data_IF_991684031576
#
_entry.id   IF_991684031576
#
_cell.length_a   1.000
_cell.length_b   1.000
_cell.length_c   1.000
_cell.angle_alpha   90.00
_cell.angle_beta   90.00
_cell.angle_gamma   90.00
#
_symmetry.space_group_name_H-M   'P 1'
#
loop_
_entity.id
_entity.type
_entity.pdbx_description
1 polymer ?
#
# COMPACT_ATOMS: atom_id res chain seq x y z
N UNK A 1 20.76 12.52 -34.60
CA UNK A 1 20.61 13.98 -35.33
C UNK A 1 21.90 14.00 -35.17
N UNK A 2 23.26 14.35 -36.18
CA UNK A 2 24.34 14.73 -36.13
C UNK A 2 24.44 16.70 -36.27
N UNK A 3 25.07 16.91 -34.90
CA UNK A 3 25.09 18.18 -34.38
C UNK A 3 26.56 18.69 -34.85
N UNK A 4 26.64 19.29 -36.03
CA UNK A 4 27.97 20.23 -36.33
C UNK A 4 28.19 21.63 -36.00
N UNK A 5 28.86 21.98 -35.38
CA UNK A 5 29.47 23.75 -34.32
C UNK A 5 29.80 24.61 -35.38
N UNK A 6 29.63 24.67 -36.98
CA UNK A 6 29.67 25.41 -37.80
C UNK A 6 28.29 25.56 -38.48
N UNK A 7 27.27 24.77 -38.09
CA UNK A 7 26.43 24.55 -39.09
C UNK A 7 25.10 25.84 -38.91
N UNK A 8 24.50 26.37 -39.24
CA UNK A 8 23.27 27.34 -39.11
C UNK A 8 22.21 27.07 -38.46
N UNK A 9 22.46 27.71 -37.11
CA UNK A 9 21.75 27.34 -35.48
C UNK A 9 20.08 27.42 -35.72
N UNK A 10 19.51 28.58 -37.20
CA UNK A 10 18.03 28.23 -36.82
C UNK A 10 17.62 27.11 -37.53
N UNK A 11 18.54 26.44 -38.96
CA UNK A 11 18.26 25.09 -39.08
C UNK A 11 18.33 23.90 -38.63
N UNK A 12 19.22 23.80 -37.51
CA UNK A 12 19.72 22.91 -36.46
C UNK A 12 18.55 23.16 -35.33
N UNK A 13 18.32 24.44 -35.01
CA UNK A 13 17.08 23.87 -34.04
C UNK A 13 15.71 23.28 -34.43
N UNK A 14 15.74 24.01 -35.78
CA UNK A 14 13.77 23.32 -36.44
C UNK A 14 14.31 21.32 -36.64
N UNK A 15 15.30 21.22 -37.11
CA UNK A 15 15.27 19.61 -37.50
C UNK A 15 15.40 18.85 -36.17
N UNK A 16 16.13 19.75 -34.96
CA UNK A 16 16.17 18.95 -33.71
C UNK A 16 14.76 18.62 -33.03
N UNK A 17 13.85 20.18 -32.71
CA UNK A 17 12.54 20.19 -32.71
C UNK A 17 11.69 19.47 -33.16
N UNK A 18 11.63 18.95 -34.64
CA UNK A 18 11.16 17.54 -35.37
C UNK A 18 11.55 16.78 -35.04
N UNK A 19 12.77 16.70 -34.65
CA UNK A 19 12.58 15.00 -34.52
C UNK A 19 12.80 14.90 -32.96
N UNK A 20 12.43 15.90 -31.83
CA UNK A 20 12.11 15.77 -30.59
C UNK A 20 10.59 15.64 -30.39
N UNK A 21 9.95 15.97 -31.56
CA UNK A 21 8.15 15.97 -31.53
C UNK A 21 8.03 14.51 -31.93
N UNK A 22 8.88 14.14 -33.28
CA UNK A 22 8.62 12.56 -33.58
C UNK A 22 9.28 11.51 -32.22
N UNK A 23 10.13 11.96 -31.78
CA UNK A 23 10.80 11.06 -30.35
C UNK A 23 9.75 10.77 -29.97
N UNK A 24 9.41 11.81 -28.94
CA UNK A 24 8.19 12.44 -27.86
C UNK A 24 6.29 11.31 -28.45
N UNK A 25 6.01 11.88 -29.47
CA UNK A 25 5.12 11.36 -30.19
C UNK A 25 5.16 9.72 -30.30
N UNK A 26 6.23 9.15 -30.67
CA UNK A 26 6.52 7.61 -30.35
C UNK A 26 6.80 6.24 -29.19
N UNK A 27 6.70 7.50 -28.20
CA UNK A 27 6.94 7.58 -26.92
C UNK A 27 6.24 7.73 -25.52
N UNK A 28 5.00 8.28 -26.05
CA UNK A 28 4.26 8.45 -25.00
C UNK A 28 4.87 10.15 -24.48
N UNK A 29 5.32 10.58 -24.99
CA UNK A 29 6.22 12.16 -24.04
C UNK A 29 7.31 11.76 -23.34
N UNK A 30 8.23 10.86 -23.67
CA UNK A 30 9.33 10.25 -23.14
C UNK A 30 10.19 10.69 -24.26
N UNK A 31 11.19 10.93 -23.86
CA UNK A 31 12.73 11.53 -24.78
C UNK A 31 14.17 10.97 -24.04
N UNK A 32 14.75 10.18 -24.31
CA UNK A 32 16.44 9.88 -23.81
C UNK A 32 17.29 10.33 -24.99
N UNK A 33 18.30 11.17 -24.58
CA UNK A 33 19.28 11.88 -25.19
C UNK A 33 20.54 10.92 -24.84
N UNK A 34 21.26 10.09 -25.76
CA UNK A 34 22.24 9.59 -25.88
C UNK A 34 23.28 10.25 -26.85
N UNK A 35 24.58 10.23 -26.21
CA UNK A 35 25.60 10.38 -26.89
C UNK A 35 26.23 9.60 -28.63
N UNK A 36 26.17 9.60 -29.24
CA UNK A 36 26.68 9.01 -29.99
C UNK A 36 28.23 8.35 -29.69
N UNK A 37 28.61 8.88 -29.39
CA UNK A 37 30.25 8.53 -29.27
C UNK A 37 30.34 9.36 -27.80
N UNK A 38 31.51 8.71 -26.87
CA UNK A 38 31.91 10.02 -25.53
C UNK A 38 32.91 11.03 -26.26
N UNK A 39 32.01 11.87 -25.43
CA UNK A 39 32.31 13.24 -26.15
C UNK A 39 32.51 13.92 -24.12
N UNK A 40 33.60 14.97 -24.28
CA UNK A 40 34.31 15.60 -23.24
C UNK A 40 32.69 16.55 -22.91
N UNK A 41 32.59 16.32 -21.76
CA UNK A 41 31.48 17.16 -21.10
C UNK A 41 29.63 16.74 -21.24
N UNK A 42 29.45 15.61 -21.74
CA UNK A 42 28.36 14.61 -22.10
C UNK A 42 28.87 13.14 -21.73
N UNK A 43 28.88 12.44 -21.07
CA UNK A 43 29.47 11.55 -20.70
C UNK A 43 27.91 10.76 -20.19
N UNK A 44 27.04 11.49 -20.17
CA UNK A 44 25.58 10.51 -19.56
C UNK A 44 24.44 10.91 -20.26
N UNK A 45 23.49 9.91 -20.48
CA UNK A 45 22.55 9.75 -21.22
C UNK A 45 21.33 10.85 -20.18
N UNK A 46 20.41 11.74 -21.06
CA UNK A 46 19.86 12.88 -20.51
C UNK A 46 18.59 12.15 -20.53
N UNK A 47 17.69 12.43 -19.94
CA UNK A 47 16.20 12.43 -19.78
C UNK A 47 14.91 12.87 -19.63
N UNK A 48 14.22 13.08 -20.68
CA UNK A 48 13.62 14.50 -20.79
C UNK A 48 11.63 13.82 -20.52
N UNK A 49 10.63 14.19 -19.54
CA UNK A 49 9.48 13.74 -19.93
C UNK A 49 8.20 14.85 -20.21
N UNK A 50 7.64 14.90 -20.83
CA UNK A 50 6.48 15.60 -20.66
C UNK A 50 5.61 15.64 -19.94
N UNK A 51 5.24 14.03 -18.98
CA UNK A 51 4.36 13.49 -18.26
C UNK A 51 4.61 13.20 -17.09
N UNK A 52 5.26 14.30 -16.03
CA UNK A 52 5.65 14.30 -14.44
C UNK A 52 6.76 13.70 -14.16
N UNK A 53 7.97 13.28 -14.77
CA UNK A 53 8.74 12.42 -14.61
C UNK A 53 9.87 13.10 -13.71
N UNK A 54 10.56 11.96 -12.98
CA UNK A 54 11.81 12.06 -12.09
C UNK A 54 12.36 10.90 -12.07
N UNK A 55 13.47 11.42 -13.11
CA UNK A 55 14.66 10.34 -12.91
C UNK A 55 15.41 9.82 -11.90
N UNK A 56 15.46 11.02 -11.21
CA UNK A 56 15.92 10.01 -9.69
C UNK A 56 15.81 8.83 -9.97
N UNK A 57 14.38 8.98 -9.20
CA UNK A 57 13.48 8.43 -8.60
C UNK A 57 12.55 7.38 -9.16
N UNK A 58 13.38 7.31 -10.83
CA UNK A 58 12.49 6.01 -11.68
C UNK A 58 10.93 6.69 -11.81
N UNK A 59 9.88 7.35 -11.23
CA UNK A 59 9.03 7.80 -11.35
C UNK A 59 8.50 8.52 -12.33
N UNK A 60 6.92 8.27 -12.96
CA UNK A 60 6.66 8.71 -13.64
C UNK A 60 4.77 8.98 -13.16
N UNK A 61 4.16 10.03 -13.21
CA UNK A 61 3.18 10.30 -12.87
C UNK A 61 1.69 10.37 -13.72
N UNK A 62 2.54 10.43 -15.03
CA UNK A 62 1.46 10.21 -16.35
C UNK A 62 0.61 11.54 -16.13
N UNK A 63 -0.41 11.33 -16.91
CA UNK A 63 -1.53 12.33 -16.98
C UNK A 63 -2.05 12.71 -15.97
N UNK A 64 -2.03 13.71 -15.02
CA UNK A 64 -2.90 14.23 -14.69
C UNK A 64 -4.76 14.32 -14.44
N UNK A 65 -5.24 13.23 -14.20
CA UNK A 65 -6.28 13.61 -14.63
C UNK A 65 -7.50 13.57 -12.79
N UNK A 66 -8.49 13.99 -12.69
CA UNK A 66 -9.19 14.00 -11.52
C UNK A 66 -9.54 12.45 -11.26
N UNK A 67 -9.65 11.16 -11.83
CA UNK A 67 -9.91 10.18 -10.89
C UNK A 67 -8.11 9.59 -10.36
N UNK A 68 -7.20 9.97 -10.80
CA UNK A 68 -6.03 10.45 -9.67
C UNK A 68 -6.26 10.54 -8.18
N UNK A 69 -7.32 11.15 -8.46
CA UNK A 69 -7.38 11.93 -6.62
C UNK A 69 -8.52 11.12 -5.62
N UNK A 70 -9.42 10.22 -6.71
CA UNK A 70 -10.08 9.40 -5.79
C UNK A 70 -9.82 7.89 -5.09
N UNK A 71 -9.79 8.10 -3.93
CA UNK A 71 -9.44 6.61 -3.69
C UNK A 71 -10.34 5.74 -3.44
N UNK A 72 -11.71 5.33 -4.13
CA UNK A 72 -12.38 4.65 -5.20
C UNK A 72 -12.18 4.16 -6.23
N UNK A 73 -10.90 4.77 -6.65
CA UNK A 73 -10.67 4.49 -8.17
C UNK A 73 -9.25 4.22 -8.24
N UNK A 74 -8.92 2.70 -9.01
CA UNK A 74 -7.81 2.19 -8.99
C UNK A 74 -6.12 2.90 -9.24
N UNK A 75 -7.01 4.09 -10.30
CA UNK A 75 -5.87 5.10 -10.87
C UNK A 75 -5.11 5.86 -9.46
N UNK A 76 -5.99 5.80 -8.61
CA UNK A 76 -6.10 6.75 -7.59
C UNK A 76 -5.32 5.99 -5.81
N UNK A 77 -6.15 4.99 -6.07
CA UNK A 77 -6.42 4.36 -4.92
C UNK A 77 -5.13 3.87 -4.29
N UNK A 78 -4.25 3.66 -3.16
CA UNK A 78 -3.16 3.33 -2.62
C UNK A 78 -3.24 2.07 -2.96
N UNK A 79 -2.63 1.11 -3.82
CA UNK A 79 -2.54 -0.53 -4.06
C UNK A 79 -2.56 -1.53 -2.89
N UNK A 80 -1.60 -1.26 -2.21
CA UNK A 80 -1.65 -2.07 -0.75
C UNK A 80 -3.35 -2.07 0.09
N UNK A 81 -4.01 -1.22 -0.49
CA UNK A 81 -5.33 -1.21 0.58
C UNK A 81 -5.98 -1.08 0.01
N UNK A 82 -5.96 -0.88 -1.31
CA UNK A 82 -7.76 -0.22 -2.48
C UNK A 82 -8.18 0.37 -2.29
N UNK A 83 -7.51 1.73 -1.34
CA UNK A 83 -7.59 2.86 -1.12
C UNK A 83 -8.90 2.82 0.18
N UNK A 84 -8.18 2.31 0.92
CA UNK A 84 -9.22 1.83 2.52
C UNK A 84 -8.67 2.09 3.60
N UNK A 85 -6.81 2.76 3.61
CA UNK A 85 -6.46 3.61 4.79
C UNK A 85 -6.06 2.77 5.58
N UNK A 86 -6.50 1.57 5.90
CA UNK A 86 -6.22 0.26 6.44
C UNK A 86 -6.44 -0.91 6.13
N UNK A 87 -5.40 -1.35 7.01
CA UNK A 87 -5.37 -3.02 6.51
C UNK A 87 -6.17 -4.05 7.58
N UNK A 88 -6.42 -5.26 7.72
CA UNK A 88 -7.04 -5.99 8.38
C UNK A 88 -6.08 -7.35 8.41
N UNK A 89 -5.08 -7.28 9.79
CA UNK A 89 -4.40 -8.34 10.19
C UNK A 89 -4.95 -9.25 11.26
N UNK A 90 -4.21 -10.87 11.16
CA UNK A 90 -4.74 -11.61 12.21
C UNK A 90 -3.86 -11.01 13.09
N UNK A 91 -4.30 -11.04 14.93
CA UNK A 91 -3.16 -10.49 15.70
C UNK A 91 -2.77 -11.44 16.35
N UNK A 92 -1.24 -12.04 16.42
CA UNK A 92 -0.67 -12.84 17.21
C UNK A 92 -0.87 -13.01 18.55
N UNK A 93 -1.39 -11.74 19.52
CA UNK A 93 -1.52 -11.78 20.77
C UNK A 93 -3.26 -12.39 20.98
N UNK A 94 -4.20 -12.31 20.05
CA UNK A 94 -5.39 -12.58 20.01
C UNK A 94 -5.37 -14.38 19.66
N UNK A 95 -4.75 -14.46 18.71
CA UNK A 95 -4.50 -16.60 18.57
C UNK A 95 -3.72 -16.95 19.40
N UNK A 96 -2.82 -16.52 19.74
CA UNK A 96 -2.01 -16.99 20.94
C UNK A 96 -1.81 -16.47 22.67
N UNK A 97 -3.37 -16.45 23.11
CA UNK A 97 -3.58 -15.63 24.50
C UNK A 97 -2.97 -16.20 25.65
N UNK A 98 -2.50 -17.07 25.46
CA UNK A 98 -1.72 -17.85 27.06
C UNK A 98 -0.45 -18.50 26.81
N UNK A 99 0.52 -17.10 27.20
CA UNK A 99 1.77 -18.19 26.86
C UNK A 99 2.75 -18.90 28.01
N UNK A 100 1.43 -19.55 28.95
CA UNK A 100 2.14 -21.07 29.50
C UNK A 100 1.16 -22.26 28.78
N UNK A 101 0.68 -22.36 28.18
CA UNK A 101 0.11 -23.63 27.30
C UNK A 101 1.17 -23.46 26.39
N UNK A 102 1.08 -25.11 25.77
CA UNK A 102 2.05 -25.64 24.90
C UNK A 102 0.33 -25.88 23.63
N UNK A 103 1.15 -25.98 22.66
CA UNK A 103 0.15 -26.28 21.07
C UNK A 103 -1.27 -27.61 21.77
N UNK A 104 -0.33 -28.31 22.36
CA UNK A 104 -0.65 -29.55 22.37
C UNK A 104 -2.33 -29.09 23.74
N UNK A 105 -1.96 -28.44 24.65
CA UNK A 105 -3.06 -27.63 25.34
C UNK A 105 -3.93 -26.69 25.13
N UNK A 106 -3.79 -26.59 23.53
CA UNK A 106 -4.48 -25.31 23.49
C UNK A 106 -4.16 -24.05 23.32
N UNK A 107 -2.79 -23.83 23.06
CA UNK A 107 -2.19 -22.36 23.25
C UNK A 107 -2.86 -21.54 21.68
N UNK A 108 -3.19 -22.46 20.59
CA UNK A 108 -3.59 -21.23 19.48
C UNK A 108 -5.54 -21.59 19.95
N UNK A 109 -6.23 -20.20 20.40
CA UNK A 109 -6.81 -20.18 20.44
C UNK A 109 -8.17 -20.49 18.70
N UNK A 110 -7.80 -21.14 18.11
CA UNK A 110 -8.69 -20.53 16.98
C UNK A 110 -9.17 -22.17 16.66
N UNK A 111 -10.10 -22.63 15.89
CA UNK A 111 -10.95 -23.37 15.49
C UNK A 111 -9.43 -24.24 14.57
N UNK A 112 -9.92 -25.33 14.56
CA UNK A 112 -8.77 -26.44 13.84
C UNK A 112 -7.21 -26.60 14.52
N UNK A 113 -7.19 -25.59 15.51
CA UNK A 113 -5.61 -25.55 15.82
C UNK A 113 -5.73 -25.71 17.60
N UNK A 114 -6.95 -25.59 18.38
CA UNK A 114 -7.21 -25.73 19.30
C UNK A 114 -6.61 -26.86 20.32
N UNK A 115 -6.53 -28.22 19.28
CA UNK A 115 -5.79 -29.29 19.91
C UNK A 115 -4.71 -29.72 18.69
N UNK A 116 -3.36 -29.58 19.30
CA UNK A 116 -2.33 -30.14 18.19
C UNK A 116 -2.39 -31.57 18.69
N UNK A 117 -2.00 -32.28 17.91
CA UNK A 117 -1.94 -34.12 18.44
C UNK A 117 -1.40 -34.76 16.75
N UNK A 118 -0.84 -35.98 17.32
CA UNK A 118 -0.26 -36.58 16.04
C UNK A 118 -0.87 -36.77 14.82
N UNK A 119 -2.66 -36.99 15.56
CA UNK A 119 -3.25 -37.75 14.60
C UNK A 119 -3.69 -36.15 13.92
N UNK A 120 -4.06 -34.99 14.28
CA UNK A 120 -4.48 -33.80 14.07
C UNK A 120 -4.19 -33.28 12.60
N UNK A 121 -5.36 -32.94 11.86
CA UNK A 121 -4.63 -32.22 10.37
C UNK A 121 -3.37 -31.60 10.53
N UNK A 122 -3.18 -30.38 11.19
CA UNK A 122 -1.94 -29.50 11.57
C UNK A 122 -0.32 -30.28 12.08
N UNK A 123 -0.75 -31.45 13.18
CA UNK A 123 -0.14 -31.92 13.62
C UNK A 123 1.55 -32.45 12.98
N UNK A 124 1.07 -33.56 12.40
CA UNK A 124 2.44 -33.70 11.47
C UNK A 124 3.36 -32.53 11.27
N UNK A 125 2.69 -31.34 10.43
CA UNK A 125 3.68 -30.62 10.18
C UNK A 125 3.89 -29.46 11.18
N UNK A 126 2.96 -29.28 12.34
CA UNK A 126 3.73 -28.47 13.71
C UNK A 126 5.18 -29.07 14.24
N UNK A 127 4.94 -30.61 14.23
CA UNK A 127 6.16 -31.36 14.56
C UNK A 127 7.27 -31.26 13.95
N UNK A 128 7.29 -31.61 12.69
CA UNK A 128 7.87 -31.12 11.21
C UNK A 128 9.10 -29.73 11.60
N UNK A 129 7.87 -29.00 11.91
CA UNK A 129 8.63 -27.50 11.84
C UNK A 129 9.06 -27.55 13.16
N UNK A 130 8.81 -27.89 14.27
CA UNK A 130 9.19 -28.18 15.40
C UNK A 130 10.69 -28.51 15.68
N UNK A 131 10.62 -29.66 14.94
CA UNK A 131 11.78 -30.32 14.69
C UNK A 131 12.86 -29.89 14.80
N UNK A 132 12.39 -28.89 13.47
CA UNK A 132 13.61 -28.04 13.18
C UNK A 132 14.10 -26.83 13.98
N UNK A 133 12.89 -26.36 14.04
CA UNK A 133 13.09 -24.85 14.79
C UNK A 133 13.26 -24.53 16.50
N UNK A 134 13.53 -25.52 17.02
CA UNK A 134 14.18 -26.07 18.08
C UNK A 134 12.25 -25.83 19.29
N UNK A 135 11.40 -26.75 18.80
CA UNK A 135 10.17 -26.53 19.71
C UNK A 135 9.76 -28.01 19.55
N UNK A 136 8.78 -28.54 20.87
CA UNK A 136 8.14 -29.28 20.24
C UNK A 136 6.08 -29.12 20.77
N UNK A 137 5.71 -29.55 20.33
CA UNK A 137 3.56 -29.38 20.48
C UNK A 137 3.61 -29.68 22.06
N UNK A 138 4.58 -29.58 22.52
CA UNK A 138 4.46 -29.94 24.24
C UNK A 138 5.03 -28.69 24.98
N UNK A 139 5.94 -28.46 24.13
CA UNK A 139 6.79 -27.13 24.67
C UNK A 139 5.37 -25.90 24.74
N UNK A 140 6.28 -25.53 26.28
CA UNK A 140 4.82 -23.93 26.68
C UNK A 140 5.56 -22.86 25.96
N UNK A 141 4.79 -21.93 25.47
CA UNK A 141 4.96 -20.88 24.31
C UNK A 141 6.12 -19.77 24.85
N UNK A 142 5.86 -19.81 26.21
CA UNK A 142 6.77 -18.73 27.08
C UNK A 142 8.66 -19.36 26.89
N UNK A 143 8.64 -20.41 26.29
CA UNK A 143 10.02 -21.15 26.52
C UNK A 143 10.18 -21.01 24.88
N UNK A 144 9.63 -20.85 23.83
CA UNK A 144 10.12 -20.53 22.50
C UNK A 144 10.89 -19.38 22.28
N UNK A 145 12.18 -20.06 21.80
CA UNK A 145 13.23 -18.75 21.04
C UNK A 145 12.44 -17.78 20.19
N UNK A 146 12.64 -16.43 20.43
CA UNK A 146 12.18 -15.53 18.75
C UNK A 146 12.02 -16.19 17.35
N UNK A 147 13.10 -16.78 17.31
CA UNK A 147 13.39 -17.91 15.92
C UNK A 147 12.05 -18.58 15.90
N UNK A 148 11.61 -20.16 16.97
CA UNK A 148 10.23 -20.96 16.99
C UNK A 148 9.52 -19.51 17.16
N UNK A 149 9.39 -18.85 17.50
CA UNK A 149 7.85 -17.99 17.71
C UNK A 149 7.54 -17.65 16.39
N UNK A 150 8.69 -17.41 15.67
CA UNK A 150 9.03 -16.08 14.01
C UNK A 150 8.46 -17.54 13.50
N UNK A 151 9.37 -18.17 13.31
CA UNK A 151 8.72 -19.49 12.51
C UNK A 151 7.20 -19.96 12.91
N UNK A 152 6.77 -20.79 14.09
CA UNK A 152 5.34 -20.82 14.02
C UNK A 152 4.81 -19.21 13.49
N UNK A 153 4.65 -18.28 13.69
CA UNK A 153 4.03 -16.99 13.48
C UNK A 153 3.52 -16.88 12.08
N UNK A 154 4.90 -16.64 11.40
CA UNK A 154 5.00 -16.20 10.24
C UNK A 154 6.16 -17.10 8.89
N UNK A 155 6.01 -18.54 9.63
CA UNK A 155 6.38 -19.31 8.49
C UNK A 155 7.81 -19.62 8.31
N UNK A 156 8.06 -20.43 7.33
CA UNK A 156 9.41 -20.89 7.30
C UNK A 156 10.22 -20.56 5.89
N UNK A 157 9.24 -19.84 5.11
CA UNK A 157 9.21 -19.48 3.76
C UNK A 157 9.28 -20.29 2.75
N UNK A 158 9.99 -21.05 1.98
CA UNK A 158 10.03 -22.15 0.88
C UNK A 158 10.38 -23.33 1.51
N UNK A 159 10.56 -23.67 2.81
CA UNK A 159 11.20 -24.42 3.44
C UNK A 159 9.79 -25.63 3.16
N UNK A 160 10.24 -26.94 3.02
CA UNK A 160 9.10 -27.46 2.79
C UNK A 160 9.42 -29.03 3.58
N UNK A 161 8.33 -29.23 4.58
CA UNK A 161 8.41 -30.55 5.53
C UNK A 161 7.99 -31.83 5.04
N UNK A 162 8.47 -32.91 4.35
CA UNK A 162 8.23 -34.45 4.80
C UNK A 162 6.79 -34.54 6.10
N UNK A 163 5.87 -35.03 5.52
CA UNK A 163 4.87 -35.43 6.57
C UNK A 163 4.09 -36.57 6.31
N UNK A 164 4.11 -37.53 6.88
CA UNK A 164 2.92 -38.39 7.19
C UNK A 164 1.62 -38.28 7.52
N UNK A 165 0.47 -38.37 6.92
CA UNK A 165 -0.98 -38.64 7.49
C UNK A 165 -1.95 -40.10 7.24
N UNK A 166 -2.75 -40.01 8.10
CA UNK A 166 -3.65 -41.24 7.61
C UNK A 166 -4.85 -41.03 7.43
N UNK A 167 -5.33 -41.30 6.17
CA UNK A 167 -6.79 -40.93 5.85
C UNK A 167 -7.65 -42.45 5.76
N UNK A 168 -8.15 -42.34 6.61
CA UNK A 168 -9.19 -43.82 6.42
C UNK A 168 -8.44 -45.38 6.03
N UNK A 169 -7.35 -44.97 6.94
CA UNK A 169 -6.11 -45.99 7.12
C UNK A 169 -5.08 -46.23 5.93
N UNK A 170 -5.42 -45.37 5.16
CA UNK A 170 -4.51 -45.09 3.87
C UNK A 170 -3.22 -44.09 4.42
N UNK A 171 -2.20 -44.40 4.20
CA UNK A 171 -0.73 -43.65 4.30
C UNK A 171 -0.70 -42.61 3.09
N UNK A 172 -0.10 -41.32 3.41
CA UNK A 172 -0.42 -40.43 2.59
C UNK A 172 1.38 -39.60 2.97
N UNK A 173 1.80 -39.79 2.03
CA UNK A 173 3.45 -38.66 2.25
C UNK A 173 3.13 -37.64 1.26
N UNK A 174 3.17 -36.47 1.93
CA UNK A 174 3.54 -35.33 1.17
C UNK A 174 5.07 -34.31 1.77
N UNK A 175 5.23 -33.26 0.99
CA UNK A 175 5.74 -32.17 1.15
C UNK A 175 5.33 -31.21 0.97
N UNK A 176 5.02 -30.50 1.95
CA UNK A 176 4.26 -29.04 2.09
C UNK A 176 5.41 -27.67 2.90
N UNK A 177 5.29 -26.43 2.06
CA UNK A 177 5.68 -25.45 2.81
C UNK A 177 4.74 -25.39 4.27
N UNK A 178 5.58 -24.62 5.39
CA UNK A 178 4.70 -23.85 6.53
C UNK A 178 4.42 -22.52 6.04
N UNK A 179 3.25 -22.04 6.28
CA UNK A 179 3.10 -20.97 5.51
C UNK A 179 2.89 -19.63 6.89
N UNK A 180 3.19 -20.23 8.29
CA UNK A 180 2.77 -19.42 9.36
C UNK A 180 1.65 -19.50 10.17
N UNK A 181 0.88 -19.63 11.13
CA UNK A 181 -0.71 -19.45 11.65
C UNK A 181 -1.01 -18.17 11.20
N UNK A 182 -0.45 -16.91 11.55
CA UNK A 182 -0.85 -15.76 11.13
C UNK A 182 -1.86 -16.19 8.99
N UNK A 183 -0.39 -16.10 8.04
CA UNK A 183 -1.26 -16.18 6.83
C UNK A 183 -2.09 -17.68 6.63
N UNK A 184 -2.23 -18.12 7.20
CA UNK A 184 -3.17 -19.76 7.25
C UNK A 184 -4.56 -19.34 8.07
N UNK A 185 -4.33 -18.38 8.50
CA UNK A 185 -5.70 -18.05 9.55
C UNK A 185 -5.98 -16.99 8.71
N UNK A 186 -5.20 -16.09 8.16
CA UNK A 186 -5.84 -14.83 7.06
C UNK A 186 -6.31 -15.27 6.31
N UNK A 187 -5.85 -16.10 5.43
CA UNK A 187 -6.40 -16.91 4.17
C UNK A 187 -7.85 -17.57 4.17
N UNK A 188 -7.64 -18.51 5.84
CA UNK A 188 -9.47 -19.08 6.12
C UNK A 188 -10.43 -18.14 6.45
N UNK A 189 -9.90 -16.86 7.13
CA UNK A 189 -10.62 -15.19 7.35
C UNK A 189 -11.53 -14.85 6.39
N UNK A 190 -10.09 -14.47 5.03
CA UNK A 190 -10.60 -14.18 3.65
C UNK A 190 -11.74 -15.30 2.91
N UNK A 191 -11.66 -16.73 2.95
CA UNK A 191 -11.98 -17.75 2.28
C UNK A 191 -13.26 -18.08 2.66
N UNK A 192 -13.79 -18.15 4.32
CA UNK A 192 -14.78 -18.04 5.13
C UNK A 192 -15.88 -17.12 5.47
N UNK A 193 -15.34 -15.57 5.46
CA UNK A 193 -15.87 -14.52 5.60
C UNK A 193 -16.72 -14.25 6.49
N UNK A 194 -16.29 -14.93 7.59
CA UNK A 194 -17.17 -15.49 8.93
C UNK A 194 -16.97 -14.55 10.06
N UNK A 195 -17.63 -13.79 10.89
CA UNK A 195 -17.81 -12.84 12.05
C UNK A 195 -16.85 -13.46 12.59
N UNK A 196 -16.63 -15.23 13.04
CA UNK A 196 -15.82 -15.75 14.21
C UNK A 196 -14.51 -15.33 13.62
N UNK A 197 -14.07 -14.82 12.89
CA UNK A 197 -12.61 -13.99 11.99
C UNK A 197 -12.03 -12.68 13.08
N UNK A 198 -13.05 -12.47 12.92
CA UNK A 198 -13.16 -10.68 13.72
C UNK A 198 -12.67 -10.92 14.79
N UNK A 199 -12.75 -11.74 15.68
CA UNK A 199 -12.77 -11.62 16.97
C UNK A 199 -11.10 -11.79 16.69
N UNK A 200 -10.27 -12.38 15.71
CA UNK A 200 -8.82 -12.40 16.08
C UNK A 200 -8.31 -11.67 15.10
N UNK A 201 -8.81 -10.82 14.42
CA UNK A 201 -8.75 -9.53 13.32
C UNK A 201 -8.01 -8.17 14.39
N UNK A 202 -7.00 -7.42 13.99
CA UNK A 202 -7.23 -6.07 14.25
C UNK A 202 -6.98 -5.15 12.98
N UNK A 203 -7.42 -4.02 13.50
CA UNK A 203 -7.39 -2.83 12.01
C UNK A 203 -6.47 -2.11 12.42
N UNK A 204 -5.31 -1.54 11.47
CA UNK A 204 -4.43 -1.04 11.57
C UNK A 204 -4.40 0.14 10.09
N UNK A 205 -3.62 1.43 10.36
CA UNK A 205 -3.23 1.70 9.19
C UNK A 205 -2.31 1.58 8.32
N UNK A 206 -2.92 1.61 6.95
CA UNK A 206 -1.96 0.99 6.08
C UNK A 206 -0.38 1.37 6.12
N UNK A 207 0.28 0.42 5.90
CA UNK A 207 1.83 0.57 6.01
C UNK A 207 2.12 1.62 4.95
N UNK A 208 1.77 1.13 3.90
CA UNK A 208 1.98 2.18 2.78
C UNK A 208 1.72 3.82 2.56
N UNK A 209 0.37 3.59 2.92
CA UNK A 209 -0.47 5.26 2.50
C UNK A 209 -0.28 6.11 3.98
N UNK A 210 -0.32 4.97 5.05
CA UNK A 210 -0.26 5.65 6.96
C UNK A 210 -1.72 6.35 6.59
N UNK A 211 -2.74 5.84 5.97
CA UNK A 211 -3.91 6.06 5.90
C UNK A 211 -4.49 7.36 5.09
N UNK A 212 -3.53 7.52 4.19
CA UNK A 212 -4.03 8.51 3.09
C UNK A 212 -5.01 8.19 2.00
N UNK A 213 -5.20 6.65 2.14
CA UNK A 213 -6.12 6.29 0.96
C UNK A 213 -5.38 6.13 -0.72
N UNK A 214 -5.10 7.38 -0.94
CA UNK A 214 -4.16 7.41 -2.60
C UNK A 214 -2.99 6.70 -2.27
N UNK A 215 -2.57 6.89 -3.74
CA UNK A 215 -1.38 6.31 -4.74
C UNK A 215 -0.24 7.73 -4.14
N UNK A 216 1.03 7.10 -4.34
CA UNK A 216 1.98 7.95 -4.15
C UNK A 216 2.07 9.35 -5.24
N UNK A 217 1.86 8.95 -6.26
CA UNK A 217 1.65 9.77 -7.40
C UNK A 217 0.53 11.41 -6.89
N UNK A 218 -0.90 10.54 -6.70
CA UNK A 218 -1.35 11.10 -6.24
C UNK A 218 -1.58 12.39 -4.90
N UNK A 219 -0.72 11.43 -4.14
CA UNK A 219 0.50 12.22 -2.85
C UNK A 219 0.98 13.29 -3.33
N UNK A 220 1.94 13.27 -4.09
CA UNK A 220 2.70 14.12 -4.87
C UNK A 220 2.18 15.27 -5.51
N UNK A 221 1.19 15.24 -5.78
CA UNK A 221 0.63 16.52 -5.89
C UNK A 221 -0.05 17.30 -5.32
N UNK A 222 0.78 18.98 -5.38
CA UNK A 222 0.31 19.94 -4.03
C UNK A 222 -0.34 20.90 -4.77
N UNK A 223 -1.24 21.85 -3.82
CA UNK A 223 -1.45 22.80 -4.08
C UNK A 223 -1.09 23.95 -3.02
N UNK A 224 -0.70 25.32 -3.54
CA UNK A 224 -0.45 25.73 -1.86
C UNK A 224 0.63 25.20 -0.75
N UNK A 225 1.35 24.42 -1.62
CA UNK A 225 2.40 23.25 -0.53
C UNK A 225 1.95 22.36 0.00
N UNK A 226 0.58 22.11 -0.24
CA UNK A 226 -0.34 20.77 0.77
C UNK A 226 -0.76 20.11 -0.41
N UNK A 227 -0.27 18.83 -0.44
CA UNK A 227 -1.22 17.51 -0.85
C UNK A 227 -2.85 16.98 -0.38
N UNK A 228 -3.41 16.12 -0.81
CA UNK A 228 -4.67 16.23 -0.84
C UNK A 228 -5.34 15.88 0.39
N UNK A 229 -4.04 14.45 0.93
CA UNK A 229 -4.06 13.72 2.09
C UNK A 229 -4.25 15.01 3.58
N UNK A 230 -3.06 15.55 3.63
CA UNK A 230 -3.31 16.57 4.19
C UNK A 230 -4.19 18.12 4.55
N UNK A 231 -4.74 18.83 3.65
CA UNK A 231 -5.96 19.20 3.22
C UNK A 231 -7.02 18.03 4.15
N UNK A 232 -7.26 17.42 3.58
CA UNK A 232 -8.61 16.16 4.51
C UNK A 232 -8.38 16.06 5.68
N UNK A 233 -6.99 15.91 6.22
CA UNK A 233 -6.98 15.91 7.86
C UNK A 233 -7.30 17.35 8.65
N UNK A 234 -6.78 18.51 7.71
CA UNK A 234 -8.00 19.69 8.75
C UNK A 234 -8.63 19.64 8.50
N UNK A 235 -9.23 20.24 9.55
CA UNK A 235 -10.91 20.74 10.20
C UNK A 235 -11.50 21.38 9.41
N UNK A 236 -12.93 21.54 9.13
CA UNK A 236 -13.72 22.58 8.33
C UNK A 236 -13.35 23.52 8.15
N UNK A 237 -13.11 24.37 9.54
CA UNK A 237 -12.42 25.87 9.82
C UNK A 237 -11.40 25.76 8.88
N UNK A 238 -10.12 25.03 9.18
CA UNK A 238 -8.72 25.40 8.46
C UNK A 238 -8.44 25.07 7.43
N UNK A 239 -9.47 23.98 6.72
CA UNK A 239 -9.43 24.07 5.04
C UNK A 239 -10.38 25.03 4.94
N UNK A 240 -11.21 25.48 5.00
CA UNK A 240 -11.94 26.97 4.75
C UNK A 240 -10.60 27.94 4.66
N UNK A 241 -9.99 27.97 5.84
CA UNK A 241 -9.13 28.98 5.63
C UNK A 241 -7.95 29.03 5.26
N UNK A 242 -7.23 28.04 4.60
CA UNK A 242 -6.66 27.42 3.53
C UNK A 242 -6.55 28.21 2.15
N UNK A 243 -8.33 27.44 1.84
CA UNK A 243 -8.98 28.45 0.84
C UNK A 243 -9.00 29.58 0.77
N UNK A 244 -9.22 30.29 1.60
CA UNK A 244 -9.50 31.68 1.43
C UNK A 244 -7.89 32.38 1.34
N UNK A 245 -7.27 31.41 2.24
CA UNK A 245 -5.40 32.39 1.59
C UNK A 245 -4.33 31.99 0.67
N UNK A 246 -5.42 31.24 -0.26
CA UNK A 246 -4.55 30.29 -1.39
C UNK A 246 -4.10 31.34 -2.58
N UNK A 247 -2.97 31.85 -2.78
CA UNK A 247 -2.35 32.76 -3.61
C UNK A 247 -1.88 32.10 -4.75
N UNK A 248 -2.81 32.00 -6.15
CA UNK A 248 -2.80 31.98 -6.91
C UNK A 248 -2.25 32.96 -8.31
N UNK A 249 -1.32 32.30 -9.79
CA UNK A 249 -1.59 33.17 -10.58
C UNK A 249 -2.28 33.23 -11.49
N UNK A 250 -2.95 34.43 -11.86
CA UNK A 250 -3.85 34.85 -12.50
C UNK A 250 -4.46 33.94 -13.62
N UNK A 251 -3.57 33.03 -14.10
CA UNK A 251 -4.04 32.34 -15.09
C UNK A 251 -4.41 30.79 -14.01
N UNK A 252 -3.79 30.74 -13.15
CA UNK A 252 -4.84 29.62 -12.14
C UNK A 252 -5.98 29.90 -11.75
N UNK A 253 -5.89 31.19 -11.23
CA UNK A 253 -7.54 32.18 -10.84
C UNK A 253 -8.49 31.99 -11.56
N UNK A 254 -8.19 32.05 -13.02
CA UNK A 254 -9.34 31.65 -14.12
C UNK A 254 -9.96 30.77 -14.13
N UNK A 255 -8.36 29.50 -14.23
CA UNK A 255 -9.08 28.27 -13.80
C UNK A 255 -9.82 27.84 -12.80
N UNK A 256 -9.38 27.99 -11.50
CA UNK A 256 -9.78 27.39 -10.68
C UNK A 256 -11.01 28.55 -9.43
N UNK A 257 -11.67 29.53 -10.34
CA UNK A 257 -12.48 30.37 -9.52
C UNK A 257 -14.10 29.93 -9.57
N UNK A 258 -14.61 29.25 -10.41
CA UNK A 258 -16.01 28.57 -10.12
C UNK A 258 -15.59 27.07 -9.21
N UNK A 259 -14.47 26.51 -9.43
CA UNK A 259 -14.07 25.08 -8.46
C UNK A 259 -13.70 25.96 -6.74
N UNK A 260 -13.34 26.98 -7.19
CA UNK A 260 -12.81 27.51 -5.39
C UNK A 260 -14.23 28.13 -5.14
N UNK A 261 -14.60 28.23 -5.72
CA UNK A 261 -16.32 29.35 -5.22
C UNK A 261 -17.20 28.12 -4.62
N UNK A 262 -17.55 26.99 -5.48
CA UNK A 262 -18.35 25.93 -4.80
C UNK A 262 -17.38 24.89 -3.58
N UNK A 263 -16.21 24.80 -3.38
CA UNK A 263 -15.42 24.22 -2.22
C UNK A 263 -15.62 25.39 -1.01
N UNK A 264 -15.78 27.08 -1.31
CA UNK A 264 -15.99 27.57 -0.07
C UNK A 264 -17.08 27.28 0.53
N UNK A 265 -18.23 28.02 -0.48
CA UNK A 265 -19.52 27.71 -0.30
C UNK A 265 -20.10 25.92 0.60
N UNK A 266 -19.46 25.17 -0.08
CA UNK A 266 -19.81 23.88 0.74
C UNK A 266 -18.97 23.81 2.29
N UNK A 267 -17.60 24.31 2.14
CA UNK A 267 -16.79 23.76 3.81
C UNK A 267 -17.82 25.01 4.41
N UNK A 268 -18.07 26.25 4.31
CA UNK A 268 -18.84 27.16 4.87
C UNK A 268 -19.94 26.80 5.38
N UNK A 269 -21.00 25.81 4.77
CA UNK A 269 -22.16 25.25 4.83
C UNK A 269 -22.04 24.64 6.02
N UNK A 270 -20.64 23.81 6.02
CA UNK A 270 -20.40 22.76 7.29
C UNK A 270 -19.96 23.71 8.16
N UNK A 271 -19.77 24.21 8.10
CA UNK A 271 -18.99 25.33 8.98
C UNK A 271 -20.40 25.92 10.03
N UNK A 272 -21.82 26.51 9.04
CA UNK A 272 -22.65 27.51 9.30
C UNK A 272 -23.51 26.17 10.25
N UNK A 273 -23.57 24.47 9.90
CA UNK A 273 -23.81 24.06 10.53
C UNK A 273 -23.61 23.14 11.73
N UNK A 274 -22.48 23.88 12.35
CA UNK A 274 -22.16 23.81 13.64
C UNK A 274 -20.81 22.22 13.96
N UNK A 275 -20.12 21.64 11.88
CA UNK A 275 -19.79 20.70 11.87
C UNK A 275 -18.21 21.26 11.69
N UNK A 276 -17.78 22.16 12.27
CA UNK A 276 -16.51 22.97 11.79
C UNK A 276 -15.31 22.53 12.58
N UNK A 277 -15.75 21.95 13.21
CA UNK A 277 -14.47 20.70 14.02
C UNK A 277 -14.50 19.14 13.17
N UNK A 278 -15.38 18.29 12.38
CA UNK A 278 -15.09 17.44 11.20
C UNK A 278 -13.74 18.02 10.13
N UNK A 279 -13.08 16.50 10.35
CA UNK A 279 -12.05 16.39 9.16
C UNK A 279 -12.78 15.83 7.96
N UNK A 280 -12.51 15.95 6.31
CA UNK A 280 -12.76 15.28 5.50
C UNK A 280 -12.02 13.89 5.31
N UNK A 281 -11.33 13.45 5.93
CA UNK A 281 -10.31 12.31 5.80
C UNK A 281 -11.43 11.44 6.95
N UNK A 282 -12.03 11.72 7.81
CA UNK A 282 -13.59 11.24 8.81
C UNK A 282 -14.18 9.90 7.72
N UNK A 283 -13.69 8.66 8.33
CA UNK A 283 -14.91 7.43 7.44
C UNK A 283 -16.41 8.25 8.16
N UNK A 284 -17.22 8.39 7.25
CA UNK A 284 -19.17 8.20 7.18
C UNK A 284 -19.37 7.22 8.66
N UNK A 285 -18.64 5.84 8.55
CA UNK A 285 -19.18 5.02 9.32
C UNK A 285 -19.28 5.28 10.88
N UNK A 286 -17.94 6.16 11.53
CA UNK A 286 -17.40 6.62 12.27
C UNK A 286 -18.68 8.00 12.75
N UNK A 287 -19.69 8.74 11.78
CA UNK A 287 -20.15 9.73 12.21
C UNK A 287 -21.14 9.50 12.74
N UNK A 288 -21.84 10.03 14.17
CA UNK A 288 -22.78 9.85 15.40
C UNK A 288 -24.33 10.20 14.36
N UNK A 289 -25.54 9.79 14.49
CA UNK A 289 -26.66 9.90 14.21
C UNK A 289 -27.09 11.36 14.31
N UNK A 290 -26.69 12.18 15.00
CA UNK A 290 -26.82 13.80 14.51
C UNK A 290 -25.61 14.45 13.94
N UNK A 291 -24.47 13.96 13.27
CA UNK A 291 -23.58 14.64 12.43
C UNK A 291 -24.33 14.49 10.92
#
# INVERSE_FOLDING_TARGET
>A
IILRADGDRKKLSSRLSDSVETALSLTDGNLLIAPAAPAEGFETELYFSQNYACEEHNFNVGELTPRMFSFNNPFGACPECSGLGQTRSISAAKILPDEEKSLRQGAVNVNGFKTVGEDTWMGPLLIAVGKKHGFTIDTPLKAFSKEARAALLEGTGKETYHIVRYFDGVRHEQSVPFKGLLSIIAERADTFQNEYYDEFTVVRPCPRCHGARLNEAALGVTVGGINLDTLCRKNITAALDFFNSLTLSETEEQIAREILKEIRARLGFLQNVGLEYLTLARSAGTLSGGE
#
